data_IF_591024772122
#
_entry.id   IF_591024772122
#
_cell.length_a   1.000
_cell.length_b   1.000
_cell.length_c   1.000
_cell.angle_alpha   90.00
_cell.angle_beta   90.00
_cell.angle_gamma   90.00
#
_symmetry.space_group_name_H-M   'P 1'
#
loop_
_entity.id
_entity.type
_entity.pdbx_description
1 polymer ?
#
# COMPACT_ATOMS: atom_id res chain seq x y z
N UNK A 1 15.60 4.59 5.87
CA UNK A 1 15.47 2.86 5.40
C UNK A 1 13.96 2.63 6.61
N UNK A 2 13.43 2.01 6.43
CA UNK A 2 12.48 1.85 7.51
C UNK A 2 13.15 0.60 8.79
N UNK A 3 13.05 1.46 9.53
CA UNK A 3 13.92 0.73 11.58
C UNK A 3 13.31 -0.68 11.13
N UNK A 4 12.10 -1.11 11.03
CA UNK A 4 10.94 -2.30 11.69
C UNK A 4 11.47 -3.72 10.86
N UNK A 5 12.32 -3.06 9.77
CA UNK A 5 12.33 -4.72 9.38
C UNK A 5 10.91 -4.97 8.34
N UNK A 6 11.24 -6.17 7.48
CA UNK A 6 9.69 -6.50 6.62
C UNK A 6 9.58 -7.57 7.03
N UNK A 7 8.43 -7.76 7.48
CA UNK A 7 7.87 -9.09 7.67
C UNK A 7 7.08 -9.86 6.87
N UNK A 8 7.33 -11.28 6.51
CA UNK A 8 6.84 -11.85 5.51
C UNK A 8 5.67 -12.57 5.81
N UNK A 9 4.26 -12.20 5.37
CA UNK A 9 3.40 -13.32 5.60
C UNK A 9 3.11 -14.15 3.83
N UNK A 10 2.74 -15.25 4.41
CA UNK A 10 2.74 -16.91 4.07
C UNK A 10 1.26 -17.41 3.46
N UNK A 11 0.58 -16.80 3.76
CA UNK A 11 -1.01 -16.99 3.43
C UNK A 11 -1.94 -15.70 3.63
N UNK A 12 -3.21 -16.11 3.22
CA UNK A 12 -4.45 -15.25 3.11
C UNK A 12 -5.03 -15.10 4.55
N UNK A 13 -4.78 -16.03 5.05
CA UNK A 13 -5.14 -16.07 6.42
C UNK A 13 -4.53 -15.15 6.84
N UNK A 14 -3.21 -14.98 7.19
CA UNK A 14 -2.08 -14.03 7.69
C UNK A 14 -2.30 -12.31 7.25
N UNK A 15 -3.23 -12.34 5.88
CA UNK A 15 -3.49 -11.08 5.47
C UNK A 15 -4.88 -10.61 5.74
N UNK A 16 -5.92 -11.61 6.00
CA UNK A 16 -7.07 -11.23 6.22
C UNK A 16 -6.75 -11.01 8.23
N UNK A 17 -6.38 -11.99 8.78
CA UNK A 17 -6.27 -11.35 10.31
C UNK A 17 -5.29 -9.62 10.80
N UNK A 18 -4.80 -9.46 9.40
CA UNK A 18 -4.13 -7.60 9.45
C UNK A 18 -5.19 -7.11 9.04
N UNK A 19 -5.98 -7.12 8.34
CA UNK A 19 -7.51 -6.67 7.93
C UNK A 19 -8.34 -6.16 9.28
N UNK A 20 -8.79 -7.55 9.93
CA UNK A 20 -9.53 -8.13 10.86
C UNK A 20 -9.34 -6.91 12.00
N UNK A 21 -7.89 -7.01 12.36
CA UNK A 21 -7.31 -6.14 13.48
C UNK A 21 -7.15 -4.61 13.52
N UNK A 22 -7.90 -3.99 12.12
CA UNK A 22 -7.95 -2.58 11.88
C UNK A 22 -9.62 -2.27 12.67
N UNK A 23 -9.62 -1.30 13.10
CA UNK A 23 -10.67 -0.56 13.54
C UNK A 23 -11.41 -0.15 13.09
N UNK A 24 -13.06 0.00 13.50
CA UNK A 24 -14.03 0.20 12.35
C UNK A 24 -14.01 1.18 12.12
N UNK A 25 -13.67 2.47 12.86
CA UNK A 25 -13.33 3.77 13.23
C UNK A 25 -12.25 4.32 12.08
N UNK A 26 -11.46 3.84 12.17
CA UNK A 26 -10.45 4.03 10.75
C UNK A 26 -10.75 3.79 9.72
N UNK A 27 -11.79 3.12 9.58
CA UNK A 27 -12.78 3.05 7.82
C UNK A 27 -12.93 4.82 7.25
N UNK A 28 -12.35 4.60 6.22
CA UNK A 28 -12.61 5.92 5.18
C UNK A 28 -13.95 5.76 4.36
N UNK A 29 -14.37 7.13 3.96
CA UNK A 29 -15.39 6.91 2.63
C UNK A 29 -14.72 6.64 1.71
N UNK A 30 -15.93 5.17 1.17
CA UNK A 30 -15.36 4.66 -0.30
C UNK A 30 -14.53 5.07 -1.31
N UNK A 31 -14.93 6.64 -1.32
CA UNK A 31 -14.12 7.52 -2.60
C UNK A 31 -12.40 7.36 -2.56
N UNK A 32 -12.20 7.27 -0.83
CA UNK A 32 -10.82 7.44 -0.57
C UNK A 32 -9.61 6.51 -0.78
N UNK A 33 -10.13 5.05 -1.02
CA UNK A 33 -10.18 4.01 -1.01
C UNK A 33 -9.42 3.65 -3.01
N UNK A 34 -10.13 4.61 -3.70
CA UNK A 34 -9.73 5.29 -5.20
C UNK A 34 -8.59 6.04 -5.52
N UNK A 35 -8.28 7.00 -4.19
CA UNK A 35 -6.92 8.26 -4.75
C UNK A 35 -6.02 7.75 -3.93
N UNK A 36 -4.55 8.73 -3.93
CA UNK A 36 -3.46 8.50 -3.45
C UNK A 36 -3.22 9.98 -3.06
N UNK A 37 -2.22 9.93 -1.71
CA UNK A 37 -2.23 11.28 -1.20
C UNK A 37 -0.24 11.10 -1.05
N UNK A 38 -0.48 11.92 -1.20
CA UNK A 38 1.25 12.46 -0.47
C UNK A 38 1.56 12.48 0.95
N UNK A 39 2.03 12.03 1.52
CA UNK A 39 2.54 11.65 2.72
C UNK A 39 3.86 12.21 3.22
N UNK A 40 4.10 13.12 4.40
CA UNK A 40 5.82 12.99 4.90
C UNK A 40 6.69 11.59 5.07
N UNK A 41 7.83 11.51 4.85
CA UNK A 41 8.80 11.15 4.84
C UNK A 41 9.02 10.19 6.81
N UNK A 42 8.40 10.80 7.69
CA UNK A 42 8.37 10.44 8.72
C UNK A 42 7.25 9.51 8.68
N UNK A 43 6.10 9.61 8.27
CA UNK A 43 5.10 8.72 8.08
C UNK A 43 5.40 7.35 7.79
N UNK A 44 5.61 7.52 6.27
CA UNK A 44 6.49 6.64 5.83
C UNK A 44 7.22 5.73 6.13
N UNK A 45 8.08 6.34 7.15
CA UNK A 45 9.43 5.13 7.52
C UNK A 45 8.99 4.74 9.04
N UNK A 46 7.68 5.29 9.38
CA UNK A 46 7.40 4.85 10.88
C UNK A 46 5.40 3.68 10.33
N UNK A 47 5.96 3.54 8.96
CA UNK A 47 4.87 2.51 8.78
C UNK A 47 5.41 0.83 8.89
N UNK A 48 4.96 -0.21 9.22
CA UNK A 48 5.30 -1.40 9.25
C UNK A 48 5.10 -1.74 7.97
N UNK A 49 5.95 -2.43 7.51
CA UNK A 49 5.44 -3.29 5.98
C UNK A 49 5.81 -4.48 6.07
N UNK A 50 4.77 -4.88 5.24
CA UNK A 50 4.30 -6.85 4.94
C UNK A 50 4.60 -7.26 3.36
N UNK A 51 5.44 -7.79 3.43
CA UNK A 51 5.60 -8.83 2.19
C UNK A 51 4.80 -9.63 1.99
N UNK A 52 4.00 -9.99 1.07
CA UNK A 52 2.92 -11.11 0.84
C UNK A 52 3.95 -11.93 -0.13
N UNK A 53 4.28 -13.25 0.73
CA UNK A 53 5.59 -13.82 -0.03
C UNK A 53 4.74 -15.36 -0.42
N UNK A 54 3.28 -15.34 -1.05
CA UNK A 54 2.45 -16.30 -1.51
C UNK A 54 1.98 -15.84 -2.72
N UNK A 55 1.26 -17.38 -3.14
CA UNK A 55 0.76 -16.61 -4.42
C UNK A 55 -0.96 -16.19 -3.84
N UNK A 56 -1.34 -14.92 -5.48
CA UNK A 56 -1.26 -14.95 -6.28
C UNK A 56 0.19 -13.79 -6.59
N UNK A 57 0.61 -13.06 -5.02
CA UNK A 57 1.46 -11.60 -5.22
C UNK A 57 2.57 -12.17 -5.32
N UNK A 58 2.89 -13.18 -5.51
CA UNK A 58 4.50 -13.33 -6.05
C UNK A 58 4.49 -13.30 -7.27
N UNK A 59 3.21 -13.72 -7.88
CA UNK A 59 3.58 -13.58 -9.24
C UNK A 59 2.90 -12.63 -10.12
N UNK A 60 2.23 -12.00 -9.33
CA UNK A 60 1.92 -10.03 -9.65
C UNK A 60 3.25 -9.52 -9.57
N UNK A 61 4.31 -10.25 -8.43
CA UNK A 61 5.63 -8.87 -8.33
C UNK A 61 6.43 -9.26 -9.34
N UNK A 62 6.66 -10.64 -9.80
CA UNK A 62 7.19 -10.70 -11.03
C UNK A 62 6.83 -10.26 -12.05
N UNK A 63 5.41 -10.28 -12.65
CA UNK A 63 5.08 -9.65 -13.76
C UNK A 63 5.36 -7.59 -13.79
N UNK A 64 5.20 -7.50 -12.83
CA UNK A 64 5.24 -6.21 -12.40
C UNK A 64 7.06 -5.40 -12.10
N UNK A 65 7.86 -6.40 -12.40
CA UNK A 65 8.94 -6.21 -12.44
C UNK A 65 9.47 -5.73 -10.47
N UNK A 66 9.20 -6.23 -9.96
CA UNK A 66 8.98 -6.10 -8.46
C UNK A 66 10.05 -7.01 -7.39
N UNK A 67 10.84 -6.81 -6.70
CA UNK A 67 11.55 -7.45 -6.03
C UNK A 67 10.57 -8.45 -4.79
N UNK A 68 9.10 -8.17 -4.15
CA UNK A 68 8.20 -8.70 -3.71
C UNK A 68 7.21 -7.54 -3.61
N UNK A 69 5.95 -8.20 -3.62
CA UNK A 69 5.01 -7.23 -3.44
C UNK A 69 4.72 -7.28 -1.63
N UNK A 70 3.79 -5.91 -1.69
CA UNK A 70 3.82 -5.40 -0.25
C UNK A 70 2.48 -4.36 -0.26
N UNK A 71 2.31 -4.73 0.99
CA UNK A 71 1.57 -3.58 1.83
C UNK A 71 2.41 -2.93 3.12
N UNK A 72 1.87 -1.47 3.44
CA UNK A 72 2.17 -1.03 4.67
C UNK A 72 1.08 -0.74 5.88
N UNK A 73 1.49 -0.51 6.72
CA UNK A 73 0.32 -0.53 8.22
C UNK A 73 1.06 0.47 8.88
N UNK A 74 0.05 1.73 8.90
CA UNK A 74 0.01 2.50 10.28
C UNK A 74 -0.70 2.08 11.39
N UNK A 75 -0.77 2.72 12.43
CA UNK A 75 -1.75 2.84 13.72
C UNK A 75 -2.82 2.61 12.95
N UNK A 76 -3.60 3.07 12.30
CA UNK A 76 -4.84 3.22 11.86
C UNK A 76 -5.35 1.99 10.75
N UNK A 77 -4.54 1.92 9.77
CA UNK A 77 -5.14 1.30 8.15
C UNK A 77 -4.21 0.58 7.86
N UNK A 78 -4.52 0.19 6.56
CA UNK A 78 -3.20 -0.81 5.67
C UNK A 78 -3.12 0.36 3.99
N UNK A 79 -2.34 0.35 3.30
CA UNK A 79 -1.61 0.95 2.34
C UNK A 79 -0.82 0.26 1.56
N UNK A 80 -1.26 0.85 -0.06
CA UNK A 80 0.03 0.33 -1.08
C UNK A 80 0.75 2.08 -1.03
N UNK A 81 2.01 1.70 -0.93
CA UNK A 81 2.88 3.19 -0.61
C UNK A 81 4.24 2.67 -1.96
N UNK A 82 4.26 3.80 -1.69
CA UNK A 82 5.72 3.98 -2.88
C UNK A 82 6.50 5.17 -2.67
N UNK A 83 7.60 5.46 -3.19
CA UNK A 83 8.65 6.52 -2.87
C UNK A 83 9.21 6.68 -4.34
N UNK A 84 8.70 7.84 -4.85
CA UNK A 84 8.89 8.37 -6.05
C UNK A 84 10.00 9.24 -6.43
N UNK A 85 11.25 8.51 -6.58
CA UNK A 85 12.55 8.79 -6.73
C UNK A 85 12.50 9.49 -7.99
N UNK A 86 11.86 9.83 -8.58
CA UNK A 86 11.90 10.60 -10.26
C UNK A 86 11.19 12.18 -9.69
N UNK A 87 12.65 13.10 -9.78
CA UNK A 87 12.58 14.26 -9.47
C UNK A 87 13.77 14.73 -8.95
N UNK A 88 13.87 16.03 -8.40
CA UNK A 88 14.17 16.70 -7.13
C UNK A 88 14.58 16.28 -6.04
N UNK A 89 13.71 15.72 -5.70
CA UNK A 89 13.64 15.39 -4.29
C UNK A 89 12.17 13.90 -4.08
N UNK A 90 12.56 12.38 -3.22
CA UNK A 90 12.24 11.51 -3.19
C UNK A 90 10.22 11.91 -2.80
N UNK A 91 9.42 11.07 -3.22
CA UNK A 91 8.14 11.73 -2.74
C UNK A 91 7.62 10.42 -2.80
N UNK A 92 7.23 10.16 -1.26
CA UNK A 92 6.24 9.44 -0.24
C UNK A 92 4.43 9.59 -0.46
N UNK A 93 4.37 8.56 -1.03
CA UNK A 93 2.64 8.15 -1.26
C UNK A 93 2.25 7.18 -0.54
N UNK A 94 1.16 7.37 -0.43
CA UNK A 94 0.31 6.87 0.41
C UNK A 94 -1.19 6.30 -0.18
N UNK A 95 -1.78 4.88 -0.82
CA UNK A 95 -2.93 4.62 -0.96
C UNK A 95 -3.66 3.78 -0.16
N UNK A 96 -5.19 4.05 0.42
CA UNK A 96 -5.31 3.03 1.70
C UNK A 96 -6.08 2.09 0.52
N UNK A 97 -5.89 0.74 1.17
CA UNK A 97 -6.69 0.00 0.42
C UNK A 97 -7.53 -1.20 1.07
N UNK A 98 -8.75 -1.67 1.20
CA UNK A 98 -9.47 -2.77 1.46
C UNK A 98 -9.22 -3.82 1.33
N UNK A 99 -9.58 -5.03 2.21
CA UNK A 99 -9.04 -6.35 1.96
C UNK A 99 -9.47 -6.79 0.62
N UNK A 100 -11.09 -6.42 -0.03
CA UNK A 100 -11.79 -6.30 -1.24
C UNK A 100 -10.62 -6.03 -2.90
N UNK A 101 -9.97 -5.04 -2.55
CA UNK A 101 -9.02 -4.53 -3.60
C UNK A 101 -7.87 -5.47 -3.79
N UNK A 102 -7.30 -5.74 -2.21
CA UNK A 102 -5.84 -6.52 -2.23
C UNK A 102 -6.34 -7.68 -2.77
N UNK A 103 -7.74 -8.73 -2.27
CA UNK A 103 -7.99 -9.96 -3.62
C UNK A 103 -8.47 -9.35 -5.03
N UNK A 104 -8.53 -8.14 -5.62
CA UNK A 104 -8.72 -7.99 -6.60
C UNK A 104 -7.27 -7.83 -7.63
N UNK A 105 -6.88 -9.29 -7.83
CA UNK A 105 -5.92 -9.32 -8.56
C UNK A 105 -5.37 -8.62 -10.27
N UNK A 106 -6.37 -8.26 -10.48
CA UNK A 106 -6.53 -7.79 -11.95
C UNK A 106 -6.35 -6.11 -11.51
N UNK A 107 -7.15 -6.00 -10.26
CA UNK A 107 -6.88 -4.18 -10.03
C UNK A 107 -5.29 -4.02 -9.01
N UNK A 108 -4.77 -5.20 -8.37
CA UNK A 108 -3.46 -5.07 -7.93
C UNK A 108 -2.22 -4.96 -8.62
N UNK A 109 -2.23 -6.15 -10.09
CA UNK A 109 -1.80 -6.11 -11.10
C UNK A 109 -1.72 -4.67 -11.98
N UNK A 110 -2.60 -3.96 -12.10
CA UNK A 110 -2.88 -2.68 -12.62
C UNK A 110 -2.07 -1.48 -11.79
N UNK A 111 -2.30 -1.61 -10.77
CA UNK A 111 -2.18 -0.63 -9.82
C UNK A 111 -0.68 -0.66 -9.83
N UNK A 112 0.51 -1.33 -10.08
CA UNK A 112 1.69 -2.12 -9.84
C UNK A 112 2.53 -2.17 -11.53
N UNK A 113 1.59 -2.14 -12.57
CA UNK A 113 2.64 -2.65 -14.15
C UNK A 113 2.93 -1.54 -14.47
N UNK A 114 2.42 -0.10 -13.93
CA UNK A 114 2.80 1.66 -14.41
C UNK A 114 2.99 2.14 -13.14
N UNK A 115 3.23 1.39 -11.65
CA UNK A 115 3.30 1.64 -10.53
C UNK A 115 3.41 3.77 -10.40
N UNK A 116 4.65 4.02 -10.66
CA UNK A 116 4.73 5.26 -10.56
C UNK A 116 3.08 6.10 -11.23
N UNK A 117 3.04 6.15 -12.34
CA UNK A 117 1.76 6.77 -13.00
C UNK A 117 0.73 6.54 -12.63
N UNK A 118 0.04 4.72 -12.12
CA UNK A 118 -1.45 4.73 -11.81
C UNK A 118 -1.50 5.03 -10.51
N UNK A 119 -0.69 5.08 -9.55
CA UNK A 119 -0.94 5.23 -8.38
C UNK A 119 -0.19 7.45 -8.64
N UNK A 120 0.01 7.67 -8.97
CA UNK A 120 0.21 8.96 -9.29
C UNK A 120 -1.22 10.12 -10.40
N UNK A 121 -1.59 9.13 -11.30
CA UNK A 121 -3.11 9.52 -11.74
C UNK A 121 -3.63 10.01 -10.87
N UNK A 122 -3.93 9.37 -9.51
CA UNK A 122 -4.96 9.39 -8.84
C UNK A 122 -4.54 10.11 -7.22
N UNK A 123 -3.21 11.29 -7.16
CA UNK A 123 -2.90 11.64 -6.08
C UNK A 123 -4.22 12.73 -6.11
N UNK A 124 -4.94 13.00 -4.80
CA UNK A 124 -5.44 13.97 -4.63
C UNK A 124 -4.92 14.99 -3.71
N UNK A 125 -4.87 16.26 -3.96
CA UNK A 125 -4.62 16.99 -2.68
C UNK A 125 -5.41 17.95 -1.29
N UNK A 126 -6.59 17.36 -1.83
CA UNK A 126 -7.55 17.49 -0.86
C UNK A 126 -7.95 16.19 0.02
N UNK A 127 -6.82 15.01 0.17
CA UNK A 127 -6.98 14.01 0.82
C UNK A 127 -6.78 14.21 2.52
N UNK A 128 -7.34 14.45 3.50
CA UNK A 128 -7.19 15.06 4.40
C UNK A 128 -7.92 13.87 5.74
N UNK A 129 -6.57 12.73 6.11
CA UNK A 129 -7.23 12.20 7.11
C UNK A 129 -5.42 12.04 7.95
N UNK A 130 -5.81 10.83 9.31
CA UNK A 130 -5.45 10.92 10.39
C UNK A 130 -4.27 9.54 9.55
N UNK A 131 -3.35 9.26 9.38
CA UNK A 131 -2.56 7.98 8.99
C UNK A 131 -1.65 7.39 10.13
#
# INVERSE_FOLDING_TARGET
>A
MNNNGIIKLQNLQQVTTLFDAIAPEANLPAEYYSKTRYIPWSTFDAMQVYALDFEPYLSIADRCNMNFFSISQSQRRLYLTYCNDAGHAPRWEARPITLAQLLDTELMEYLHQNHAYNLGLRISMDLHYDI
#
